data_IF_420494140829
#
_entry.id   IF_420494140829
#
_cell.length_a   1.000
_cell.length_b   1.000
_cell.length_c   1.000
_cell.angle_alpha   90.00
_cell.angle_beta   90.00
_cell.angle_gamma   90.00
#
_symmetry.space_group_name_H-M   'P 1'
#
loop_
_entity.id
_entity.type
_entity.pdbx_description
1 polymer ?
#
# COMPACT_ATOMS: atom_id res chain seq x y z
N UNK A 1 -19.19 37.99 -27.18
CA UNK A 1 -19.29 36.99 -26.19
C UNK A 1 -18.67 36.22 -26.00
N UNK A 2 -18.33 35.13 -25.04
CA UNK A 2 -17.22 34.24 -23.98
C UNK A 2 -16.39 34.78 -23.70
N UNK A 3 -16.28 35.76 -22.56
CA UNK A 3 -15.24 36.23 -21.03
C UNK A 3 -16.09 36.08 -19.76
N UNK A 4 -17.45 36.13 -20.16
CA UNK A 4 -17.68 36.21 -18.65
C UNK A 4 -18.28 34.95 -18.11
N UNK A 5 -17.90 33.73 -18.41
CA UNK A 5 -18.33 32.29 -17.84
C UNK A 5 -17.34 31.84 -16.86
N UNK A 6 -15.75 32.25 -17.11
CA UNK A 6 -14.89 31.52 -16.31
C UNK A 6 -14.68 32.63 -15.15
N UNK A 7 -15.32 33.94 -15.04
CA UNK A 7 -15.79 34.55 -13.88
C UNK A 7 -16.48 34.48 -12.97
N UNK A 8 -17.92 34.05 -13.65
CA UNK A 8 -19.09 33.37 -12.67
C UNK A 8 -18.43 31.94 -11.76
N UNK A 9 -17.46 30.84 -12.50
CA UNK A 9 -17.61 29.89 -11.66
C UNK A 9 -16.52 30.00 -10.73
N UNK A 10 -15.41 31.07 -10.48
CA UNK A 10 -14.19 31.52 -9.56
C UNK A 10 -15.30 32.37 -8.59
N UNK A 11 -16.48 33.12 -9.37
CA UNK A 11 -16.97 34.00 -8.67
C UNK A 11 -18.24 32.70 -7.44
N UNK A 12 -18.56 31.75 -7.82
CA UNK A 12 -19.56 30.99 -7.23
C UNK A 12 -18.54 30.61 -6.11
N UNK A 13 -17.30 29.68 -6.69
CA UNK A 13 -16.30 28.97 -5.54
C UNK A 13 -16.30 30.21 -4.20
N UNK A 14 -15.85 31.70 -4.55
CA UNK A 14 -15.48 32.66 -3.47
C UNK A 14 -16.91 33.13 -2.65
N UNK A 15 -18.14 32.93 -3.70
CA UNK A 15 -19.20 33.10 -2.82
C UNK A 15 -19.50 32.20 -1.54
N UNK A 16 -19.04 30.48 -1.86
CA UNK A 16 -19.10 29.50 -0.72
C UNK A 16 -18.33 29.86 0.76
N UNK A 17 -17.52 30.63 0.18
CA UNK A 17 -17.09 31.12 1.88
C UNK A 17 -17.39 31.99 2.35
N UNK A 18 -18.68 32.47 2.38
CA UNK A 18 -19.67 33.06 3.53
C UNK A 18 -21.17 32.83 3.32
N UNK A 19 -21.46 30.78 3.28
CA UNK A 19 -22.36 30.55 2.69
C UNK A 19 -22.78 29.95 5.19
N UNK A 20 -23.83 30.03 5.21
CA UNK A 20 -24.24 29.72 6.79
C UNK A 20 -24.02 28.53 6.48
N UNK A 21 -22.69 27.85 8.04
CA UNK A 21 -22.32 26.64 8.53
C UNK A 21 -23.61 26.14 8.93
N UNK A 22 -23.93 24.97 8.24
CA UNK A 22 -25.11 24.66 8.65
C UNK A 22 -25.18 23.86 10.31
N UNK A 23 -26.72 24.28 10.96
CA UNK A 23 -26.92 24.61 11.90
C UNK A 23 -26.15 23.08 12.76
N UNK A 24 -25.49 23.62 14.01
CA UNK A 24 -24.93 21.70 14.55
C UNK A 24 -23.85 20.83 13.70
N UNK A 25 -23.45 21.61 12.50
CA UNK A 25 -22.28 20.72 12.49
C UNK A 25 -20.57 21.55 12.43
N UNK A 26 -19.96 20.43 11.89
CA UNK A 26 -18.74 21.43 12.78
C UNK A 26 -17.56 21.10 11.08
N UNK A 27 -16.72 22.19 10.70
CA UNK A 27 -16.05 21.87 9.39
C UNK A 27 -14.47 22.02 10.16
N UNK A 28 -13.63 21.67 9.81
CA UNK A 28 -11.85 21.62 9.71
C UNK A 28 -11.47 21.39 8.23
N UNK A 29 -11.20 22.77 7.59
CA UNK A 29 -10.23 22.39 5.86
C UNK A 29 -8.63 22.64 6.76
N UNK A 30 -8.45 21.43 5.91
CA UNK A 30 -6.89 21.27 6.42
C UNK A 30 -6.16 20.54 4.76
N UNK A 31 -5.13 20.88 4.47
CA UNK A 31 -3.76 20.56 3.81
C UNK A 31 -2.54 20.56 3.58
N UNK A 32 -2.22 20.34 2.89
CA UNK A 32 -0.51 20.42 2.63
C UNK A 32 -0.22 20.80 0.86
N UNK A 33 0.45 21.75 0.62
CA UNK A 33 1.42 22.06 -0.29
C UNK A 33 3.03 20.80 0.17
N UNK A 34 2.80 20.28 -1.02
CA UNK A 34 4.52 18.97 -0.76
C UNK A 34 5.24 19.23 -1.89
N UNK A 35 6.89 19.27 -2.08
CA UNK A 35 7.76 19.35 -2.70
C UNK A 35 8.36 18.36 -3.05
N UNK A 36 9.08 17.35 -4.02
CA UNK A 36 9.49 15.97 -3.77
C UNK A 36 11.09 16.63 -4.69
N UNK A 37 11.66 16.81 -4.46
CA UNK A 37 13.04 16.38 -5.21
C UNK A 37 13.77 15.61 -4.85
N UNK A 38 13.87 13.96 -5.38
CA UNK A 38 14.97 13.19 -5.41
C UNK A 38 16.06 12.38 -6.60
N UNK A 39 17.01 11.98 -6.05
CA UNK A 39 18.35 11.27 -6.80
C UNK A 39 18.06 9.98 -6.85
N UNK A 40 18.02 9.17 -7.53
CA UNK A 40 18.82 7.85 -7.03
C UNK A 40 19.76 7.47 -8.09
N UNK A 41 20.62 6.50 -7.69
CA UNK A 41 22.00 5.84 -8.28
C UNK A 41 21.77 4.84 -9.19
N UNK A 42 20.84 4.32 -9.38
CA UNK A 42 20.30 3.67 -10.58
C UNK A 42 18.77 3.39 -11.00
N UNK A 43 18.35 2.56 -11.61
CA UNK A 43 16.56 2.60 -12.00
C UNK A 43 16.04 1.54 -10.50
N UNK A 44 14.73 2.11 -10.64
CA UNK A 44 14.06 1.45 -9.54
C UNK A 44 12.91 0.82 -9.82
N UNK A 45 12.26 -0.06 -9.37
CA UNK A 45 10.75 -0.48 -8.59
C UNK A 45 10.37 0.46 -8.06
N UNK A 46 9.38 1.41 -9.12
CA UNK A 46 8.65 2.38 -8.87
C UNK A 46 7.63 2.52 -8.99
N UNK A 47 6.59 3.51 -8.17
CA UNK A 47 5.56 4.43 -8.70
C UNK A 47 5.38 5.76 -9.19
N UNK A 48 4.67 6.63 -10.21
CA UNK A 48 4.61 7.80 -9.58
C UNK A 48 6.16 8.34 -10.16
N UNK A 49 6.65 7.88 -10.95
CA UNK A 49 7.23 7.87 -11.94
C UNK A 49 9.19 8.52 -11.24
N UNK A 50 8.99 7.31 -9.91
CA UNK A 50 10.13 7.42 -9.20
C UNK A 50 9.57 8.22 -7.78
N UNK A 51 8.54 8.83 -7.57
CA UNK A 51 8.36 9.49 -6.16
C UNK A 51 8.27 8.41 -5.64
N UNK A 52 7.21 7.55 -6.13
CA UNK A 52 7.21 6.15 -4.74
C UNK A 52 8.12 5.10 -5.19
N UNK A 53 9.18 5.36 -4.40
CA UNK A 53 10.08 4.17 -4.06
C UNK A 53 10.31 3.26 -3.66
N UNK A 54 10.42 1.76 -4.29
CA UNK A 54 10.16 0.67 -3.67
C UNK A 54 11.94 0.02 -3.51
N UNK A 55 12.62 -0.15 -4.14
CA UNK A 55 13.55 -1.10 -4.43
C UNK A 55 14.57 -1.03 -5.77
N UNK A 56 15.70 -0.83 -5.87
CA UNK A 56 16.30 -1.05 -7.29
C UNK A 56 15.99 -1.98 -7.99
N UNK A 57 15.76 -1.89 -9.49
CA UNK A 57 15.87 -2.79 -10.33
C UNK A 57 16.87 -3.88 -10.55
N UNK A 58 16.92 -5.29 -11.21
CA UNK A 58 17.61 -6.18 -11.03
C UNK A 58 19.03 -5.85 -12.73
N UNK A 59 20.11 -5.87 -12.76
CA UNK A 59 20.85 -5.68 -13.49
C UNK A 59 19.96 -6.49 -14.94
N UNK A 60 20.12 -5.40 -15.76
CA UNK A 60 19.37 -5.57 -16.84
C UNK A 60 20.54 -5.57 -18.36
N UNK A 61 21.38 -6.77 -18.50
CA UNK A 61 22.46 -6.79 -19.32
C UNK A 61 22.68 -6.51 -20.58
N UNK A 62 22.85 -5.77 -21.63
CA UNK A 62 23.18 -5.87 -22.80
C UNK A 62 23.67 -6.99 -23.43
N UNK A 63 23.86 -7.19 -25.01
CA UNK A 63 25.02 -7.83 -25.40
C UNK A 63 26.22 -7.59 -25.27
N UNK A 64 26.69 -6.23 -24.64
CA UNK A 64 28.07 -5.74 -24.30
C UNK A 64 28.40 -6.03 -23.08
N UNK A 65 27.42 -6.48 -21.92
CA UNK A 65 27.43 -6.80 -20.41
C UNK A 65 27.47 -5.69 -19.98
N UNK A 66 26.78 -4.43 -20.56
CA UNK A 66 26.81 -3.32 -19.70
C UNK A 66 25.12 -3.45 -19.26
N UNK A 67 25.08 -3.19 -17.84
CA UNK A 67 23.99 -3.09 -16.86
C UNK A 67 22.76 -1.71 -17.57
N UNK A 68 21.48 -2.01 -18.58
CA UNK A 68 20.66 -1.15 -18.72
C UNK A 68 20.37 -0.32 -17.45
N UNK A 69 19.91 -0.87 -16.47
CA UNK A 69 19.31 -0.60 -15.19
C UNK A 69 20.19 0.61 -14.43
N UNK A 70 21.52 0.44 -14.97
CA UNK A 70 22.85 0.90 -14.35
C UNK A 70 22.42 2.77 -14.34
N UNK A 71 21.53 2.86 -14.67
CA UNK A 71 21.58 4.54 -15.29
C UNK A 71 20.81 5.59 -13.91
N UNK A 72 21.55 6.55 -13.42
CA UNK A 72 20.97 6.92 -12.59
C UNK A 72 19.79 7.96 -12.75
N UNK A 73 18.57 8.18 -11.51
CA UNK A 73 17.57 8.59 -12.37
C UNK A 73 17.18 9.69 -10.98
N UNK A 74 16.43 11.21 -11.54
CA UNK A 74 16.26 12.28 -10.37
C UNK A 74 15.00 13.17 -11.16
N UNK A 75 13.76 13.30 -10.37
CA UNK A 75 13.32 14.41 -10.85
C UNK A 75 12.49 15.15 -8.97
N UNK A 76 11.72 16.32 -9.82
CA UNK A 76 11.06 17.40 -8.68
C UNK A 76 9.37 17.48 -9.24
N UNK A 77 9.02 16.75 -8.15
CA UNK A 77 7.18 16.35 -7.97
C UNK A 77 6.72 17.26 -7.14
N UNK A 78 5.35 18.03 -7.24
CA UNK A 78 4.25 18.41 -6.40
C UNK A 78 3.38 17.96 -6.49
N UNK A 79 3.30 16.55 -7.00
CA UNK A 79 1.91 15.73 -6.61
C UNK A 79 1.12 15.71 -5.86
N UNK A 80 1.91 15.17 -4.60
CA UNK A 80 1.42 14.97 -2.91
C UNK A 80 1.11 15.56 -2.16
N UNK A 81 1.09 17.08 -2.64
CA UNK A 81 0.14 18.15 -2.48
C UNK A 81 -1.68 17.67 -2.09
N UNK A 82 -1.54 17.98 -0.97
CA UNK A 82 -3.42 17.72 -0.19
C UNK A 82 -4.32 18.76 0.00
N UNK A 83 -5.62 18.24 -0.06
CA UNK A 83 -6.65 18.86 -0.38
C UNK A 83 -7.55 18.21 1.40
N UNK A 84 -8.10 18.41 1.88
CA UNK A 84 -9.17 17.75 2.72
C UNK A 84 -10.34 18.40 3.84
N UNK A 85 -11.40 17.83 4.10
CA UNK A 85 -11.87 17.99 4.81
C UNK A 85 -12.58 17.41 6.03
N UNK A 86 -12.56 17.77 7.43
CA UNK A 86 -12.72 17.01 8.34
C UNK A 86 -14.33 17.97 9.20
N UNK A 87 -15.62 16.67 8.98
CA UNK A 87 -16.91 17.02 9.42
C UNK A 87 -16.95 16.46 10.41
N UNK A 88 -17.76 16.94 11.37
CA UNK A 88 -18.43 16.49 12.83
C UNK A 88 -20.17 16.67 12.68
N UNK A 89 -21.01 15.75 12.81
CA UNK A 89 -22.58 16.15 12.25
C UNK A 89 -23.35 16.81 13.81
N UNK A 90 -24.63 16.79 13.51
CA UNK A 90 -25.05 16.62 14.70
C UNK A 90 -25.41 15.69 15.18
N UNK A 91 -25.39 15.05 16.72
CA UNK A 91 -25.90 14.11 17.73
C UNK A 91 -26.75 13.54 17.13
N UNK A 92 -26.96 12.16 17.10
CA UNK A 92 -27.76 11.57 16.51
C UNK A 92 -28.68 11.00 17.64
N UNK A 93 -29.70 10.21 17.64
CA UNK A 93 -30.39 9.41 18.58
C UNK A 93 -29.76 8.89 19.75
N UNK A 94 -29.73 8.64 21.15
CA UNK A 94 -28.75 7.38 22.00
C UNK A 94 -27.66 8.08 22.23
N UNK A 95 -27.03 9.38 21.41
CA UNK A 95 -25.75 9.82 21.87
C UNK A 95 -24.69 9.86 21.02
N UNK A 96 -24.78 9.51 19.97
CA UNK A 96 -23.80 8.86 18.66
C UNK A 96 -23.51 9.92 18.05
N UNK A 97 -22.58 10.21 18.28
CA UNK A 97 -21.48 11.51 17.35
C UNK A 97 -21.10 10.84 16.09
N UNK A 98 -21.76 11.29 14.85
CA UNK A 98 -21.22 10.73 13.31
C UNK A 98 -20.05 12.31 13.19
N UNK A 99 -19.31 11.74 12.32
CA UNK A 99 -17.92 12.28 11.77
C UNK A 99 -17.70 12.14 10.11
N UNK A 100 -17.03 12.84 9.69
CA UNK A 100 -16.93 12.14 8.04
C UNK A 100 -15.68 13.14 7.65
N UNK A 101 -14.73 12.19 6.55
CA UNK A 101 -13.66 12.83 6.19
C UNK A 101 -13.76 12.80 4.49
N UNK A 102 -13.36 13.97 3.46
CA UNK A 102 -12.79 13.68 2.16
C UNK A 102 -11.65 13.99 2.45
N UNK A 103 -10.56 13.76 1.87
CA UNK A 103 -8.82 14.14 1.20
C UNK A 103 -9.12 13.60 0.48
N UNK A 104 -7.95 14.04 -0.76
CA UNK A 104 -8.00 14.31 -1.82
C UNK A 104 -6.38 14.40 -2.26
N UNK A 105 -5.61 13.91 -3.27
CA UNK A 105 -4.45 14.39 -3.96
C UNK A 105 -4.23 14.54 -5.52
N UNK A 106 -3.18 15.26 -6.06
CA UNK A 106 -3.20 15.31 -7.27
C UNK A 106 -2.19 14.47 -8.34
N UNK A 107 -1.77 12.77 -7.15
CA UNK A 107 -1.25 11.76 -7.43
C UNK A 107 -1.40 10.96 -9.06
N UNK A 108 -2.81 11.34 -8.99
CA UNK A 108 -3.55 10.50 -9.99
C UNK A 108 -3.46 8.82 -9.86
N UNK A 109 -3.46 8.50 -11.57
CA UNK A 109 -3.40 6.75 -11.15
C UNK A 109 -2.81 6.09 -12.18
N UNK A 110 -2.29 4.88 -12.48
CA UNK A 110 -1.51 4.86 -13.47
C UNK A 110 -0.38 5.67 -13.53
N UNK A 111 -0.12 5.87 -15.41
CA UNK A 111 0.09 7.02 -15.78
C UNK A 111 -0.12 8.76 -15.98
N UNK A 112 -1.40 8.68 -15.60
CA UNK A 112 -1.70 9.70 -15.43
C UNK A 112 -2.00 10.59 -14.29
N UNK A 113 -0.64 11.17 -13.98
CA UNK A 113 -0.46 11.93 -13.39
C UNK A 113 -1.06 13.35 -13.25
N UNK A 114 -0.63 14.26 -12.16
CA UNK A 114 -1.68 15.47 -11.80
C UNK A 114 -3.18 15.84 -12.35
N UNK A 115 -3.86 14.04 -11.23
CA UNK A 115 -5.68 14.29 -11.22
C UNK A 115 -5.49 14.30 -9.62
N UNK A 116 -6.98 14.40 -9.90
CA UNK A 116 -7.50 14.46 -8.37
C UNK A 116 -7.63 12.71 -7.91
N UNK A 117 -7.32 12.41 -7.28
CA UNK A 117 -7.32 11.22 -6.03
C UNK A 117 -8.03 11.29 -4.70
N UNK A 118 -8.59 10.47 -4.82
CA UNK A 118 -9.31 10.02 -3.31
C UNK A 118 -8.48 9.47 -2.62
N UNK A 119 -7.90 9.61 -1.26
CA UNK A 119 -7.16 9.78 -0.19
C UNK A 119 -8.15 8.42 0.88
N UNK A 120 -9.15 9.41 0.82
CA UNK A 120 -10.21 9.31 2.44
C UNK A 120 -11.13 9.61 2.24
N UNK A 121 -12.63 9.10 2.03
CA UNK A 121 -13.56 9.05 1.89
C UNK A 121 -15.03 8.59 2.84
N UNK A 122 -14.80 8.75 4.24
CA UNK A 122 -15.75 7.93 5.10
C UNK A 122 -15.95 8.78 6.07
N UNK A 123 -17.26 8.44 6.71
CA UNK A 123 -17.92 8.66 7.86
C UNK A 123 -17.47 7.33 9.02
N UNK A 124 -17.77 7.90 10.34
CA UNK A 124 -17.27 7.18 11.15
C UNK A 124 -18.45 7.86 12.26
N UNK A 125 -19.32 6.90 12.92
CA UNK A 125 -20.56 7.03 14.44
C UNK A 125 -19.91 6.23 15.39
N UNK A 126 -19.23 7.39 16.52
CA UNK A 126 -18.92 7.08 17.49
C UNK A 126 -20.22 6.76 18.90
N UNK A 127 -19.84 5.46 19.54
CA UNK A 127 -20.96 5.29 20.13
C UNK A 127 -20.45 5.35 21.71
N UNK A 128 -20.43 6.56 22.02
CA UNK A 128 -20.32 7.28 23.13
C UNK A 128 -18.54 6.51 23.85
N UNK A 129 -17.76 6.90 23.08
CA UNK A 129 -16.11 6.57 23.15
C UNK A 129 -15.51 5.27 23.52
N UNK A 130 -16.93 4.40 23.61
CA UNK A 130 -16.74 3.03 24.05
C UNK A 130 -16.44 2.42 22.13
N UNK A 131 -17.24 2.40 21.39
CA UNK A 131 -16.84 1.82 20.25
C UNK A 131 -17.34 2.68 18.98
N UNK A 132 -16.42 2.07 17.71
CA UNK A 132 -16.67 3.11 16.58
C UNK A 132 -16.79 2.06 15.11
N UNK A 133 -18.05 2.89 14.05
CA UNK A 133 -17.93 1.78 13.02
C UNK A 133 -17.71 3.16 12.13
N UNK A 134 -16.59 2.96 11.57
CA UNK A 134 -15.92 3.08 10.14
C UNK A 134 -16.82 2.99 8.97
N UNK A 135 -17.19 3.24 8.05
CA UNK A 135 -17.46 2.95 6.84
C UNK A 135 -17.13 3.93 5.66
N UNK A 136 -16.04 3.38 4.57
CA UNK A 136 -15.93 4.05 3.49
C UNK A 136 -14.13 3.60 3.25
N UNK A 137 -13.64 4.46 2.57
CA UNK A 137 -12.21 4.61 2.04
C UNK A 137 -11.38 5.27 2.92
N UNK A 138 -10.22 4.52 3.90
CA UNK A 138 -9.40 4.48 4.49
C UNK A 138 -7.96 3.71 4.45
N UNK A 139 -7.37 4.45 5.13
CA UNK A 139 -5.95 3.28 5.32
C UNK A 139 -6.01 1.88 5.70
N UNK A 140 -5.59 1.09 4.95
CA UNK A 140 -6.16 -0.59 5.23
C UNK A 140 -5.58 -0.67 7.08
N UNK A 141 -5.96 -1.86 7.68
CA UNK A 141 -5.91 -2.03 9.26
C UNK A 141 -4.60 -2.47 8.78
N UNK A 142 -3.85 -2.77 8.05
CA UNK A 142 -2.55 -3.35 7.89
C UNK A 142 -1.25 -2.19 8.11
N UNK A 143 -1.68 -0.97 7.47
CA UNK A 143 -1.08 0.30 7.78
C UNK A 143 -1.01 0.70 8.89
N UNK A 144 -2.02 0.49 10.01
CA UNK A 144 -2.24 0.54 11.47
C UNK A 144 -2.45 2.23 11.87
N UNK A 145 -2.13 2.45 13.23
CA UNK A 145 -1.40 3.36 13.80
C UNK A 145 -0.45 3.42 14.14
N UNK A 146 0.49 2.42 14.04
CA UNK A 146 1.95 2.30 13.94
C UNK A 146 2.58 2.22 12.49
N UNK A 147 3.06 3.47 12.23
CA UNK A 147 3.77 3.77 10.71
C UNK A 147 4.86 4.28 10.77
N UNK A 148 6.09 4.00 9.69
CA UNK A 148 7.40 5.23 9.66
C UNK A 148 7.10 6.20 9.75
N UNK A 149 8.18 7.22 10.52
CA UNK A 149 7.97 9.01 10.56
C UNK A 149 9.21 8.92 9.59
N UNK A 150 8.75 9.20 8.87
CA UNK A 150 10.23 9.42 7.55
C UNK A 150 9.65 10.43 6.64
N UNK A 151 10.49 10.70 5.90
CA UNK A 151 10.71 12.03 4.69
C UNK A 151 10.13 11.09 3.45
N UNK A 152 10.66 10.28 3.13
CA UNK A 152 10.35 9.41 1.47
C UNK A 152 9.00 9.15 1.51
N UNK A 153 8.37 9.52 0.56
CA UNK A 153 6.78 9.23 0.17
C UNK A 153 5.99 7.80 0.33
N UNK A 154 7.29 6.63 -0.01
CA UNK A 154 6.75 5.43 0.35
C UNK A 154 6.21 5.20 1.52
N UNK A 155 6.62 6.02 2.65
CA UNK A 155 6.81 5.61 4.31
C UNK A 155 6.76 4.09 4.61
N UNK A 156 8.08 3.88 3.94
CA UNK A 156 8.82 2.46 4.57
C UNK A 156 8.20 0.94 3.86
N UNK A 157 7.42 1.56 2.55
CA UNK A 157 7.21 0.30 1.66
C UNK A 157 8.23 -0.17 0.70
N UNK A 158 8.45 -1.47 1.00
CA UNK A 158 7.92 -2.52 0.72
C UNK A 158 7.67 -2.97 2.72
N UNK A 159 8.35 -2.29 3.04
CA UNK A 159 8.49 -3.27 4.45
C UNK A 159 7.32 -3.05 5.27
N UNK A 160 6.67 -2.10 5.29
CA UNK A 160 5.84 -1.42 6.15
C UNK A 160 4.53 -1.34 4.87
N UNK A 161 3.29 -2.20 4.97
CA UNK A 161 1.80 -2.62 4.32
C UNK A 161 1.07 -0.99 4.23
N UNK A 162 1.37 -0.46 2.98
CA UNK A 162 1.09 0.70 2.04
C UNK A 162 -0.69 0.31 1.18
N UNK A 163 -1.64 0.46 2.04
CA UNK A 163 -2.78 0.67 1.19
C UNK A 163 -4.13 1.28 1.81
N UNK A 164 -5.07 1.95 0.91
CA UNK A 164 -6.03 2.33 1.62
C UNK A 164 -7.56 1.78 0.25
N UNK A 165 -8.48 1.11 1.28
CA UNK A 165 -9.45 0.42 1.28
C UNK A 165 -10.94 0.92 1.55
N UNK A 166 -11.93 0.67 0.69
CA UNK A 166 -12.98 0.91 1.24
C UNK A 166 -13.61 -0.22 2.21
N UNK A 167 -13.86 0.04 3.38
CA UNK A 167 -13.53 -0.75 4.44
C UNK A 167 -15.37 -0.80 5.39
N UNK A 168 -15.85 -1.75 5.92
CA UNK A 168 -16.87 -1.79 7.20
C UNK A 168 -15.87 -1.52 8.40
N UNK A 169 -15.13 -0.83 9.17
CA UNK A 169 -14.77 -0.81 10.46
C UNK A 169 -15.01 -1.05 11.96
N UNK A 170 -15.08 -1.79 12.91
CA UNK A 170 -15.82 -1.80 14.36
C UNK A 170 -14.48 -1.91 15.12
N UNK A 171 -14.47 -0.45 15.89
CA UNK A 171 -13.52 -0.36 17.08
C UNK A 171 -14.27 -0.19 18.46
N UNK A 172 -13.83 -1.12 19.50
CA UNK A 172 -14.09 -1.70 20.38
C UNK A 172 -13.02 -1.11 21.46
N UNK A 173 -13.32 -0.12 22.60
CA UNK A 173 -12.72 0.15 23.43
C UNK A 173 -12.97 -0.18 24.88
N UNK A 174 -11.95 -1.15 25.65
CA UNK A 174 -12.55 -1.36 27.21
C UNK A 174 -10.68 -0.86 28.19
N UNK A 175 -10.82 0.13 28.05
CA UNK A 175 -9.47 0.86 29.36
C UNK A 175 -8.65 0.94 28.37
N UNK A 176 -7.40 0.13 28.65
CA UNK A 176 -6.38 0.64 27.65
C UNK A 176 -6.10 -0.59 26.24
N UNK A 177 -7.36 -1.54 26.34
CA UNK A 177 -7.38 -2.18 24.50
C UNK A 177 -8.59 -2.10 24.17
N UNK A 178 -8.01 -1.98 22.52
CA UNK A 178 -8.94 -1.50 21.42
C UNK A 178 -8.81 -2.97 20.67
N UNK A 179 -10.31 -3.17 20.28
CA UNK A 179 -9.98 -4.54 19.20
C UNK A 179 -10.70 -3.95 17.96
N UNK A 180 -10.22 -4.43 16.96
CA UNK A 180 -10.38 -4.10 15.46
C UNK A 180 -10.75 -5.10 14.78
N UNK A 181 -12.09 -4.56 14.17
CA UNK A 181 -12.81 -5.68 13.07
C UNK A 181 -12.87 -5.04 11.63
N UNK A 182 -12.20 -5.68 10.92
CA UNK A 182 -13.06 -5.00 9.44
C UNK A 182 -13.27 -5.77 8.44
N UNK A 183 -14.03 -5.30 7.70
CA UNK A 183 -14.04 -6.32 6.42
C UNK A 183 -14.52 -4.87 4.94
N UNK A 184 -12.90 -5.45 4.28
CA UNK A 184 -12.22 -4.60 3.38
C UNK A 184 -12.36 -5.18 1.63
N UNK A 185 -12.34 -3.99 1.29
CA UNK A 185 -13.11 -4.02 -0.49
C UNK A 185 -11.84 -2.88 -1.08
N UNK A 186 -11.22 -3.80 -2.19
CA UNK A 186 -10.21 -3.02 -2.92
C UNK A 186 -10.50 -2.40 -4.16
N UNK A 187 -9.94 -0.69 -4.02
CA UNK A 187 -10.22 -0.17 -5.18
C UNK A 187 -9.06 0.49 -6.09
N UNK A 188 -8.39 0.75 -4.78
CA UNK A 188 -7.09 1.44 -5.54
C UNK A 188 -5.56 0.96 -5.68
N UNK A 189 -5.54 -0.33 -4.78
CA UNK A 189 -4.48 -0.99 -4.32
C UNK A 189 -4.94 -2.51 -4.28
N UNK A 190 -4.91 -3.03 -5.10
CA UNK A 190 -5.96 -4.32 -5.87
C UNK A 190 -4.32 -5.54 -5.93
N UNK A 191 -4.68 -6.49 -5.17
CA UNK A 191 -4.44 -7.90 -5.14
C UNK A 191 -3.69 -7.79 -6.73
N UNK A 192 -2.42 -8.86 -7.03
CA UNK A 192 -1.97 -9.10 -8.13
C UNK A 192 -3.12 -10.65 -8.65
N UNK A 193 -3.09 -11.18 -10.03
CA UNK A 193 -3.92 -12.45 -10.41
C UNK A 193 -2.71 -12.64 -11.91
N UNK A 194 -3.29 -13.44 -12.21
CA UNK A 194 -3.17 -13.68 -13.98
C UNK A 194 -3.76 -13.06 -14.78
N UNK A 195 -2.68 -12.46 -15.81
CA UNK A 195 -2.84 -11.49 -16.91
C UNK A 195 -3.90 -12.06 -17.81
N UNK A 196 -4.70 -12.77 -17.77
CA UNK A 196 -5.64 -13.78 -18.90
C UNK A 196 -6.00 -14.80 -18.26
N UNK A 197 -7.47 -15.70 -19.23
CA UNK A 197 -7.81 -16.56 -18.63
C UNK A 197 -6.90 -18.31 -19.09
N UNK A 198 -6.21 -17.83 -19.72
CA UNK A 198 -5.25 -19.15 -20.11
C UNK A 198 -4.57 -19.97 -19.16
N UNK A 199 -4.81 -21.29 -19.46
CA UNK A 199 -4.05 -22.33 -18.59
C UNK A 199 -2.92 -21.69 -18.45
N UNK A 200 -2.13 -21.87 -17.17
CA UNK A 200 -0.53 -21.88 -16.77
C UNK A 200 -0.40 -20.07 -17.41
N UNK A 201 -0.86 -19.65 -17.64
CA UNK A 201 -0.91 -17.85 -17.58
C UNK A 201 0.20 -17.27 -15.92
N UNK A 202 1.72 -17.37 -16.47
CA UNK A 202 2.57 -16.60 -14.99
C UNK A 202 2.41 -15.00 -15.40
N UNK A 203 2.41 -14.64 -16.17
CA UNK A 203 2.41 -12.59 -16.64
C UNK A 203 1.14 -12.38 -15.76
N UNK A 204 1.35 -11.45 -15.06
CA UNK A 204 0.20 -10.76 -14.46
C UNK A 204 -0.44 -9.50 -14.14
N UNK A 205 -1.35 -8.93 -13.66
CA UNK A 205 -1.88 -7.78 -13.73
C UNK A 205 -2.91 -7.67 -12.53
N UNK A 206 -3.06 -6.54 -11.99
CA UNK A 206 -3.37 -6.19 -10.61
C UNK A 206 -5.16 -5.56 -11.12
N UNK A 207 -6.14 -6.19 -10.68
CA UNK A 207 -7.62 -6.30 -10.43
C UNK A 207 -8.08 -5.91 -9.65
N UNK A 208 -8.96 -5.48 -9.35
CA UNK A 208 -10.23 -5.82 -8.47
C UNK A 208 -11.24 -6.92 -8.78
N UNK A 209 -11.28 -7.36 -9.59
CA UNK A 209 -12.01 -8.68 -10.50
C UNK A 209 -11.74 -10.07 -9.71
N UNK A 210 -10.55 -10.14 -8.95
CA UNK A 210 -10.46 -11.26 -8.44
C UNK A 210 -11.06 -10.88 -6.80
N UNK A 211 -11.00 -10.21 -6.63
CA UNK A 211 -12.02 -10.00 -4.87
C UNK A 211 -13.19 -10.04 -5.24
N UNK A 212 -13.70 -9.54 -6.37
CA UNK A 212 -15.34 -9.03 -6.79
C UNK A 212 -15.64 -10.40 -7.28
N UNK A 213 -15.14 -11.41 -7.77
CA UNK A 213 -15.30 -12.86 -7.91
C UNK A 213 -15.35 -13.58 -7.19
N UNK A 214 -14.44 -13.31 -6.16
CA UNK A 214 -14.18 -14.32 -4.84
C UNK A 214 -15.68 -13.89 -3.41
N UNK A 215 -16.66 -13.10 -3.97
CA UNK A 215 -17.69 -12.35 -3.19
C UNK A 215 -17.28 -12.59 -1.71
N UNK A 216 -16.25 -12.25 -1.39
CA UNK A 216 -15.66 -12.44 0.25
C UNK A 216 -14.68 -11.23 0.30
N UNK A 217 -15.33 -10.26 1.04
CA UNK A 217 -14.34 -9.13 1.24
C UNK A 217 -13.05 -9.64 1.94
N UNK A 218 -12.01 -9.06 2.17
CA UNK A 218 -10.76 -9.36 2.69
C UNK A 218 -11.10 -8.84 4.47
N UNK A 219 -10.61 -10.01 5.53
CA UNK A 219 -11.29 -9.59 6.77
C UNK A 219 -9.75 -9.40 7.64
N UNK A 220 -9.79 -8.27 8.73
CA UNK A 220 -8.70 -8.12 9.46
C UNK A 220 -9.44 -8.15 11.10
N UNK A 221 -8.67 -8.68 11.84
CA UNK A 221 -9.05 -8.67 13.49
C UNK A 221 -7.29 -8.48 13.92
N UNK A 222 -8.11 -7.51 14.70
CA UNK A 222 -6.44 -7.12 15.56
C UNK A 222 -6.68 -6.10 17.22
N UNK A 223 -6.22 -6.17 17.67
CA UNK A 223 -5.81 -6.39 19.42
C UNK A 223 -4.41 -4.84 19.24
N UNK A 224 -4.36 -3.95 20.23
CA UNK A 224 -3.91 -2.72 20.67
C UNK A 224 -3.75 -2.56 22.23
N UNK A 225 -2.69 -2.66 22.63
CA UNK A 225 -2.90 -2.04 23.96
C UNK A 225 -2.47 -0.76 23.68
N UNK A 226 -3.00 0.35 24.66
CA UNK A 226 -3.13 1.99 24.54
C UNK A 226 -2.21 2.15 25.97
N UNK A 227 -1.51 3.15 26.00
CA UNK A 227 -1.33 3.90 26.78
C UNK A 227 -0.66 5.39 26.29
N UNK A 228 -1.00 6.59 27.57
CA UNK A 228 -0.31 7.73 27.19
C UNK A 228 1.03 7.77 25.88
N UNK A 229 1.90 7.00 26.16
CA UNK A 229 2.97 7.30 25.86
C UNK A 229 3.68 5.26 24.52
N UNK A 230 3.09 4.19 24.83
CA UNK A 230 2.89 3.35 24.48
C UNK A 230 2.02 2.62 23.62
N UNK A 231 1.84 2.50 22.10
CA UNK A 231 0.58 1.48 21.81
C UNK A 231 1.77 0.39 21.39
N UNK A 232 1.17 -0.58 21.77
CA UNK A 232 1.46 -2.26 21.13
C UNK A 232 0.03 -3.12 20.53
N UNK A 233 0.41 -3.87 19.70
CA UNK A 233 -0.53 -4.59 19.11
C UNK A 233 -0.12 -5.80 18.03
N UNK A 234 -1.13 -6.88 18.22
CA UNK A 234 -0.95 -7.65 17.02
C UNK A 234 -2.22 -7.32 16.30
N UNK A 235 -2.41 -8.40 15.16
CA UNK A 235 -3.43 -8.12 13.73
C UNK A 235 -3.02 -9.80 12.77
N UNK A 236 -4.13 -10.13 12.64
CA UNK A 236 -4.63 -10.65 11.38
C UNK A 236 -5.09 -10.37 10.23
N UNK A 237 -4.80 -10.82 9.05
CA UNK A 237 -5.60 -10.42 7.72
C UNK A 237 -5.73 -11.66 6.92
N UNK A 238 -6.78 -11.67 6.16
CA UNK A 238 -7.49 -13.18 5.58
C UNK A 238 -8.20 -12.07 4.54
N UNK A 239 -7.40 -13.16 3.45
CA UNK A 239 -7.71 -12.48 1.59
C UNK A 239 -7.98 -13.83 1.43
N UNK A 240 -9.25 -13.92 0.80
CA UNK A 240 -9.72 -14.98 -0.40
C UNK A 240 -10.30 -14.26 -1.95
N UNK A 241 -9.23 -14.67 -2.63
CA UNK A 241 -9.74 -14.38 -3.77
C UNK A 241 -9.76 -15.30 -4.83
N UNK A 242 -10.67 -15.29 -6.01
CA UNK A 242 -10.93 -16.25 -7.31
C UNK A 242 -10.03 -15.44 -8.24
N UNK A 243 -8.51 -16.14 -8.92
CA UNK A 243 -7.75 -15.76 -9.89
C UNK A 243 -8.36 -15.95 -11.21
N UNK A 244 -8.95 -16.87 -11.47
CA UNK A 244 -10.05 -16.83 -12.71
C UNK A 244 -11.19 -17.37 -12.42
N UNK A 245 -12.75 -17.20 -13.34
CA UNK A 245 -13.70 -17.92 -13.32
C UNK A 245 -14.11 -18.82 -14.87
N UNK A 246 -13.20 -18.15 -15.67
CA UNK A 246 -13.18 -19.08 -16.77
C UNK A 246 -11.78 -19.54 -17.38
N UNK A 247 -11.17 -20.97 -18.30
CA UNK A 247 -9.96 -21.29 -18.53
C UNK A 247 -9.79 -21.52 -19.66
N UNK A 248 -8.98 -21.03 -20.31
CA UNK A 248 -9.11 -21.14 -22.10
C UNK A 248 -7.40 -21.85 -22.05
N UNK A 249 -8.62 -23.50 -22.51
CA UNK A 249 -7.37 -24.39 -23.22
C UNK A 249 -6.90 -24.21 -24.08
N UNK A 250 -5.84 -24.85 -24.89
CA UNK A 250 -5.25 -25.14 -26.15
C UNK A 250 -5.12 -26.42 -26.41
N UNK A 251 -6.30 -27.14 -27.35
CA UNK A 251 -5.70 -28.78 -27.11
C UNK A 251 -5.69 -29.02 -29.00
N UNK A 252 -4.92 -30.25 -29.32
CA UNK A 252 -4.72 -30.38 -30.63
C UNK A 252 -5.46 -31.60 -30.72
N UNK A 253 -6.03 -31.75 -32.04
CA UNK A 253 -6.95 -32.72 -32.47
C UNK A 253 -6.04 -33.52 -33.62
N UNK A 254 -6.62 -34.88 -33.44
CA UNK A 254 -5.79 -36.23 -33.82
C UNK A 254 -5.06 -35.56 -35.20
N UNK A 255 -5.58 -34.72 -36.04
CA UNK A 255 -5.10 -34.35 -37.30
C UNK A 255 -3.89 -33.58 -37.06
N UNK A 256 -3.70 -32.64 -35.92
CA UNK A 256 -2.66 -31.93 -35.67
C UNK A 256 -2.77 -30.70 -35.30
N UNK A 257 -4.26 -30.08 -35.36
CA UNK A 257 -4.72 -28.60 -35.60
C UNK A 257 -4.76 -28.14 -34.15
N UNK A 258 -4.60 -27.19 -33.73
CA UNK A 258 -5.40 -26.35 -32.48
C UNK A 258 -6.15 -25.86 -32.67
N UNK A 259 -6.98 -26.16 -31.47
CA UNK A 259 -8.00 -25.41 -31.63
C UNK A 259 -8.74 -25.35 -29.83
N UNK A 260 -8.91 -24.05 -29.48
CA UNK A 260 -9.08 -23.10 -28.14
C UNK A 260 -10.94 -23.84 -27.81
N UNK A 261 -10.63 -23.98 -26.39
CA UNK A 261 -12.14 -24.66 -25.73
C UNK A 261 -11.99 -23.65 -24.21
N UNK A 262 -12.79 -22.97 -24.00
CA UNK A 262 -13.44 -22.40 -22.42
C UNK A 262 -14.43 -22.82 -21.78
N UNK A 263 -13.26 -23.58 -20.64
CA UNK A 263 -14.45 -24.06 -19.44
C UNK A 263 -14.76 -22.96 -18.20
N UNK A 264 -15.69 -23.04 -18.32
CA UNK A 264 -16.10 -22.41 -16.09
C UNK A 264 -15.10 -23.64 -15.44
N UNK A 265 -14.51 -22.19 -14.43
CA UNK A 265 -13.69 -23.38 -13.02
C UNK A 265 -13.88 -22.49 -11.82
N UNK A 266 -13.21 -23.17 -10.89
CA UNK A 266 -14.24 -22.67 -9.73
C UNK A 266 -12.85 -22.39 -8.52
N UNK A 267 -11.84 -21.49 -9.01
CA UNK A 267 -10.19 -21.33 -8.59
C UNK A 267 -10.86 -20.75 -7.06
N UNK A 268 -9.89 -20.70 -6.19
CA UNK A 268 -9.61 -19.67 -5.35
C UNK A 268 -8.34 -19.86 -4.16
N UNK A 269 -7.73 -18.67 -4.04
CA UNK A 269 -6.77 -19.02 -3.12
C UNK A 269 -7.78 -17.90 -1.59
N UNK A 270 -6.77 -18.47 -0.35
CA UNK A 270 -7.30 -18.10 0.72
C UNK A 270 -5.69 -18.06 1.18
N UNK A 271 -5.61 -16.71 1.85
CA UNK A 271 -4.15 -16.51 2.45
C UNK A 271 -4.57 -15.60 3.79
N UNK A 272 -3.41 -16.11 4.90
CA UNK A 272 -3.44 -15.25 6.08
C UNK A 272 -2.41 -14.76 6.35
N UNK A 273 -2.48 -13.54 6.63
CA UNK A 273 -1.17 -12.82 7.20
C UNK A 273 -1.22 -11.87 8.91
N UNK A 274 -0.02 -11.69 8.89
CA UNK A 274 0.02 -11.57 10.69
C UNK A 274 1.09 -10.57 10.50
N UNK A 275 0.92 -9.62 11.79
CA UNK A 275 1.18 -8.23 11.94
C UNK A 275 1.59 -8.27 13.64
N UNK A 276 2.48 -7.55 14.27
CA UNK A 276 2.89 -7.62 15.56
C UNK A 276 3.57 -6.01 15.01
N UNK A 277 3.46 -5.00 16.10
CA UNK A 277 3.54 -3.87 16.27
C UNK A 277 3.74 -3.06 17.53
N UNK A 278 4.43 -1.75 17.53
CA UNK A 278 5.24 -0.90 18.61
C UNK A 278 5.50 0.18 18.26
N UNK A 279 4.75 1.09 19.30
CA UNK A 279 5.44 2.56 19.06
C UNK A 279 5.44 2.78 20.50
N UNK A 280 6.73 3.55 20.90
CA UNK A 280 6.96 4.10 22.12
C UNK A 280 7.25 5.55 22.04
N UNK A 281 6.68 6.67 22.49
CA UNK A 281 6.68 8.08 22.68
C UNK A 281 6.41 9.07 23.30
N UNK A 282 7.77 9.19 23.86
CA UNK A 282 7.82 10.19 24.72
C UNK A 282 8.84 11.67 24.77
N UNK A 283 8.25 12.37 25.28
CA UNK A 283 8.76 13.90 24.80
C UNK A 283 9.11 14.34 23.18
N UNK A 284 10.75 14.64 23.15
CA UNK A 284 11.22 14.35 21.99
C UNK A 284 11.69 13.00 21.30
N UNK A 285 11.49 12.01 21.51
CA UNK A 285 11.83 10.39 21.49
C UNK A 285 10.72 10.06 21.38
N UNK A 286 11.23 9.09 19.55
CA UNK A 286 9.81 8.16 19.36
C UNK A 286 10.98 6.92 18.56
N UNK A 287 10.52 5.78 19.18
CA UNK A 287 10.76 4.37 18.40
C UNK A 287 9.34 4.10 18.17
N UNK A 288 9.47 3.28 16.97
CA UNK A 288 8.19 2.67 16.00
C UNK A 288 9.13 1.57 15.10
N UNK A 289 8.34 0.32 15.60
CA UNK A 289 8.43 -0.88 14.70
C UNK A 289 7.38 -1.77 14.23
N UNK A 290 7.79 -2.61 13.52
CA UNK A 290 6.55 -4.10 13.01
C UNK A 290 7.11 -4.65 12.47
N UNK A 291 6.72 -5.76 12.67
CA UNK A 291 6.97 -7.04 11.98
C UNK A 291 5.84 -7.41 10.82
N UNK A 292 5.88 -7.89 9.80
CA UNK A 292 4.21 -8.66 8.93
C UNK A 292 5.10 -9.73 8.56
N UNK A 293 4.45 -10.73 8.72
CA UNK A 293 4.17 -12.01 8.15
C UNK A 293 3.33 -12.31 6.99
N UNK A 294 3.99 -11.89 5.44
CA UNK A 294 2.30 -11.40 4.53
C UNK A 294 2.38 -12.86 4.12
N UNK A 295 1.22 -13.56 3.70
CA UNK A 295 0.57 -14.28 2.58
C UNK A 295 0.10 -13.67 1.63
N UNK A 296 0.37 -13.59 -0.02
CA UNK A 296 0.00 -13.41 -0.98
C UNK A 296 -0.95 -12.15 -1.07
N UNK A 297 0.60 -11.28 -0.16
CA UNK A 297 -0.02 -9.46 0.44
C UNK A 297 0.03 -8.28 -0.62
N UNK A 298 -0.23 -8.42 -2.11
CA UNK A 298 0.41 -7.64 -2.70
C UNK A 298 -0.01 -6.36 -2.86
N UNK A 299 -1.65 -6.54 -2.52
CA UNK A 299 -2.77 -5.10 -2.40
C UNK A 299 -2.20 -4.37 -0.87
N UNK A 300 -1.31 -4.56 -0.40
CA UNK A 300 -0.60 -3.89 0.52
C UNK A 300 0.49 -2.99 -0.27
N UNK A 301 1.29 -3.09 -1.47
CA UNK A 301 2.04 -2.45 -2.35
C UNK A 301 3.14 -2.97 -1.76
N UNK A 302 3.19 -4.48 -1.71
CA UNK A 302 4.41 -5.57 -0.63
C UNK A 302 4.82 -6.76 -2.21
N UNK A 303 5.73 -6.94 -1.86
CA UNK A 303 5.98 -8.03 -2.91
C UNK A 303 5.56 -9.47 -2.45
N UNK A 304 5.67 -10.60 -3.09
CA UNK A 304 5.06 -11.90 -3.05
C UNK A 304 3.93 -12.21 -4.48
N UNK A 305 3.18 -13.05 -3.77
CA UNK A 305 2.07 -13.73 -4.62
C UNK A 305 1.68 -14.69 -4.10
N UNK A 306 1.34 -15.93 -5.12
CA UNK A 306 1.12 -17.09 -5.12
C UNK A 306 1.56 -17.94 -6.37
N UNK A 307 1.89 -19.07 -6.10
CA UNK A 307 1.83 -20.30 -7.07
C UNK A 307 1.02 -21.52 -7.09
N UNK A 308 0.88 -21.93 -8.56
CA UNK A 308 0.31 -22.61 -9.06
C UNK A 308 0.52 -24.12 -8.68
N UNK A 309 0.03 -25.08 -7.94
CA UNK A 309 0.60 -26.75 -7.58
C UNK A 309 -0.10 -27.50 -7.98
N UNK A 310 -1.42 -27.12 -8.69
CA UNK A 310 -2.03 -28.19 -9.91
C UNK A 310 -2.57 -27.79 -10.84
N UNK A 311 -3.00 -28.23 -11.63
CA UNK A 311 -3.89 -28.21 -13.34
C UNK A 311 -4.33 -29.00 -13.50
N UNK A 312 -6.03 -29.02 -13.65
CA UNK A 312 -7.14 -30.48 -14.13
C UNK A 312 -6.60 -30.44 -15.84
N UNK A 313 -5.95 -31.50 -16.50
CA UNK A 313 -6.12 -31.83 -17.83
C UNK A 313 -6.65 -31.33 -18.63
N UNK A 314 -8.00 -31.43 -17.82
CA UNK A 314 -9.70 -31.56 -18.71
C UNK A 314 -10.08 -30.03 -19.07
N UNK A 315 -10.30 -29.22 -17.95
CA UNK A 315 -10.83 -27.86 -17.80
C UNK A 315 -9.51 -27.12 -17.91
N UNK A 316 -8.99 -26.94 -17.36
CA UNK A 316 -7.21 -26.27 -17.02
C UNK A 316 -7.62 -25.49 -15.72
N UNK A 317 -8.73 -26.38 -14.90
CA UNK A 317 -8.70 -25.32 -13.43
C UNK A 317 -7.95 -25.52 -12.72
N UNK A 318 -7.22 -24.74 -11.81
CA UNK A 318 -5.57 -24.61 -10.99
C UNK A 318 -6.20 -24.42 -9.53
N UNK A 319 -5.02 -25.15 -9.12
CA UNK A 319 -4.83 -24.99 -7.84
C UNK A 319 -3.79 -24.13 -7.01
N UNK A 320 -4.14 -23.32 -5.91
CA UNK A 320 -2.75 -22.58 -5.80
C UNK A 320 -2.28 -22.53 -4.40
N UNK A 321 -1.06 -22.22 -4.20
CA UNK A 321 -0.54 -22.14 -2.57
C UNK A 321 0.42 -20.31 -2.77
N UNK A 322 -0.17 -19.66 -1.29
CA UNK A 322 0.40 -18.74 -0.70
C UNK A 322 1.96 -18.64 -0.56
N UNK A 323 2.64 -17.24 -1.83
CA UNK A 323 4.13 -17.23 -1.19
C UNK A 323 4.29 -16.29 0.01
N UNK A 324 4.93 -16.81 1.22
CA UNK A 324 5.23 -16.09 2.13
C UNK A 324 6.16 -15.31 1.65
N UNK A 325 6.48 -14.06 2.79
CA UNK A 325 7.30 -13.29 2.95
C UNK A 325 7.59 -11.89 4.69
N UNK A 326 8.40 -12.01 4.84
CA UNK A 326 8.67 -11.61 5.98
C UNK A 326 9.33 -9.96 5.97
N UNK A 327 8.51 -9.45 6.75
CA UNK A 327 9.23 -7.72 6.37
C UNK A 327 9.41 -7.52 7.75
N UNK A 328 9.86 -7.07 8.33
CA UNK A 328 10.64 -6.02 9.37
C UNK A 328 10.73 -4.99 9.07
N UNK A 329 10.69 -3.85 10.02
CA UNK A 329 11.13 -2.44 10.06
C UNK A 329 11.30 -1.59 11.64
N UNK A 330 11.99 -0.93 11.73
CA UNK A 330 12.12 0.15 12.75
C UNK A 330 12.91 1.45 12.08
N UNK A 331 12.24 2.47 13.15
CA UNK A 331 12.43 4.17 12.89
C UNK A 331 12.64 4.43 14.40
N UNK A 332 13.64 5.32 14.54
CA UNK A 332 13.53 5.89 15.81
C UNK A 332 14.15 7.48 15.46
N UNK A 333 13.42 8.44 15.83
CA UNK A 333 13.14 9.91 15.61
C UNK A 333 13.61 10.80 17.01
N UNK A 334 14.40 11.68 17.20
CA UNK A 334 14.86 12.15 18.15
C UNK A 334 14.99 14.03 18.10
N UNK A 335 13.86 14.82 18.67
CA UNK A 335 14.06 16.42 18.49
C UNK A 335 12.37 16.89 18.36
N UNK A 336 12.61 18.05 18.05
CA UNK A 336 11.28 18.55 18.03
C UNK A 336 11.23 19.86 16.51
N UNK A 337 11.92 20.89 16.64
CA UNK A 337 12.18 21.93 15.75
C UNK A 337 13.42 21.14 14.77
N UNK A 338 14.87 20.96 15.47
CA UNK A 338 15.61 20.30 14.67
C UNK A 338 15.58 18.89 15.28
N UNK A 339 14.66 17.83 13.91
CA UNK A 339 14.69 16.51 14.20
C UNK A 339 15.18 15.90 13.11
N UNK A 340 15.76 14.93 13.75
CA UNK A 340 16.91 13.82 13.65
C UNK A 340 15.93 11.94 12.93
N UNK A 341 16.57 11.62 12.40
CA UNK A 341 15.73 9.98 12.09
C UNK A 341 16.48 9.06 11.68
N UNK A 342 16.33 7.64 12.17
CA UNK A 342 16.97 6.77 11.42
C UNK A 342 15.97 5.85 11.03
N UNK A 343 15.96 4.92 9.83
CA UNK A 343 14.91 3.95 9.11
C UNK A 343 16.00 2.97 8.73
N UNK A 344 15.48 1.54 9.66
CA UNK A 344 16.04 0.55 8.98
C UNK A 344 14.81 -0.50 8.44
N UNK A 345 14.91 -1.48 7.28
CA UNK A 345 13.93 -2.06 6.45
C UNK A 345 14.39 -3.64 6.25
N UNK A 346 14.06 -4.83 6.52
CA UNK A 346 14.58 -5.97 6.24
C UNK A 346 13.04 -6.40 5.65
N UNK A 347 13.61 -7.22 4.62
CA UNK A 347 12.12 -7.98 3.63
C UNK A 347 12.83 -9.48 3.41
N UNK A 348 12.29 -10.52 3.57
CA UNK A 348 12.84 -11.86 3.51
C UNK A 348 11.70 -12.68 2.77
N UNK A 349 11.63 -12.86 1.11
CA UNK A 349 11.34 -14.17 0.49
C UNK A 349 11.57 -15.59 1.44
N UNK A 350 10.55 -16.49 1.57
CA UNK A 350 10.11 -17.69 1.93
C UNK A 350 9.82 -18.35 1.24
N UNK A 351 9.29 -18.22 -0.36
CA UNK A 351 8.72 -19.40 -1.16
C UNK A 351 7.23 -19.89 -0.41
N UNK A 352 6.50 -20.64 -1.36
CA UNK A 352 5.83 -21.43 -0.61
C UNK A 352 5.41 -22.66 0.13
N UNK A 353 5.07 -22.99 0.48
CA UNK A 353 4.82 -24.51 1.70
C UNK A 353 4.99 -25.60 0.76
N UNK A 354 4.51 -25.76 -0.53
CA UNK A 354 4.12 -26.85 -1.41
C UNK A 354 5.20 -26.63 -2.57
N UNK A 355 5.59 -27.54 -3.58
CA UNK A 355 5.82 -26.73 -5.00
C UNK A 355 4.97 -26.41 -6.06
N UNK A 356 5.93 -25.69 -6.89
CA UNK A 356 4.74 -24.98 -7.59
C UNK A 356 5.47 -24.71 -9.48
N UNK A 357 4.84 -24.81 -9.99
CA UNK A 357 4.83 -25.03 -11.81
C UNK A 357 4.63 -23.59 -12.14
N UNK A 358 4.36 -22.39 -11.70
CA UNK A 358 4.48 -21.16 -11.99
C UNK A 358 4.26 -20.31 -10.56
N UNK A 359 4.22 -19.06 -10.94
CA UNK A 359 4.32 -18.22 -9.90
C UNK A 359 3.72 -16.99 -10.36
N UNK A 360 2.89 -16.10 -9.70
CA UNK A 360 1.67 -15.22 -9.73
C UNK A 360 1.85 -14.00 -8.79
N UNK A 361 2.18 -13.05 -9.02
CA UNK A 361 3.08 -12.19 -8.09
C UNK A 361 3.99 -10.86 -8.33
N UNK A 362 4.25 -10.25 -7.63
CA UNK A 362 5.42 -8.96 -7.52
C UNK A 362 6.56 -9.16 -7.08
N UNK A 363 7.78 -8.61 -7.56
CA UNK A 363 9.06 -9.38 -7.38
C UNK A 363 9.63 -10.67 -6.90
N UNK A 364 8.84 -11.59 -7.65
CA UNK A 364 9.17 -12.83 -7.33
C UNK A 364 10.47 -13.84 -7.17
N UNK A 365 11.17 -12.21 -7.99
CA UNK A 365 12.83 -13.09 -8.04
C UNK A 365 13.63 -12.44 -7.16
N UNK A 366 13.05 -11.76 -6.65
CA UNK A 366 14.04 -10.64 -4.57
C UNK A 366 13.49 -11.98 -4.18
N UNK A 367 14.92 -12.39 -3.55
CA UNK A 367 15.19 -13.15 -2.45
C UNK A 367 14.91 -11.76 -0.78
N UNK A 368 15.79 -11.19 -1.24
CA UNK A 368 15.50 -10.37 0.39
C UNK A 368 16.15 -8.71 -0.11
N UNK A 369 15.74 -7.63 0.91
CA UNK A 369 15.57 -6.59 0.59
C UNK A 369 15.96 -6.03 2.20
N UNK A 370 17.01 -4.80 2.14
CA UNK A 370 17.52 -4.29 3.07
C UNK A 370 17.56 -2.95 2.73
N UNK A 371 17.20 -2.24 3.86
CA UNK A 371 17.28 -0.42 3.59
C UNK A 371 17.62 0.22 4.81
N UNK A 372 18.55 1.27 4.30
CA UNK A 372 19.24 1.91 6.02
C UNK A 372 18.98 3.07 5.47
N UNK A 373 18.20 4.13 6.67
CA UNK A 373 17.66 5.51 5.97
C UNK A 373 18.78 6.45 6.99
N UNK A 374 18.97 7.33 7.05
CA UNK A 374 18.78 8.98 7.51
C UNK A 374 18.12 10.20 7.51
N UNK A 375 18.04 10.67 8.15
CA UNK A 375 17.29 12.00 8.18
C UNK A 375 17.36 13.40 9.05
N UNK A 376 17.08 14.43 8.52
CA UNK A 376 16.84 15.16 9.02
C UNK A 376 16.20 16.36 8.89
N UNK A 377 15.27 17.07 9.17
CA UNK A 377 13.82 17.87 9.20
C UNK A 377 14.31 19.00 10.65
N UNK A 378 14.01 20.45 9.57
CA UNK A 378 13.71 21.20 10.26
C UNK A 378 11.84 21.69 10.34
N UNK A 379 11.53 21.79 11.13
CA UNK A 379 10.07 21.99 11.95
C UNK A 379 9.98 23.28 12.09
N UNK A 380 9.12 24.17 11.64
CA UNK A 380 8.26 25.53 12.27
C UNK A 380 6.96 25.66 12.09
N UNK A 381 6.53 26.47 12.75
CA UNK A 381 4.29 27.03 12.86
C UNK A 381 4.53 26.75 10.52
N UNK A 382 3.72 25.36 10.62
CA UNK A 382 3.36 25.20 9.46
C UNK A 382 3.91 25.15 7.73
N UNK A 383 5.38 24.59 8.63
CA UNK A 383 6.39 24.48 7.64
C UNK A 383 7.32 23.42 8.09
N UNK A 384 8.02 22.52 7.32
CA UNK A 384 8.42 21.67 7.04
C UNK A 384 9.50 21.55 6.08
N UNK A 385 10.73 21.56 6.41
CA UNK A 385 12.31 20.91 5.27
C UNK A 385 12.68 19.28 5.86
N UNK A 386 13.05 19.00 5.18
CA UNK A 386 14.25 17.99 4.94
C UNK A 386 14.63 17.26 4.38
N UNK A 387 15.60 16.35 4.52
CA UNK A 387 16.52 15.78 3.09
C UNK A 387 16.64 14.16 4.44
N UNK A 388 17.26 13.36 3.68
CA UNK A 388 16.79 11.85 3.64
C UNK A 388 17.82 11.18 2.56
N UNK A 389 18.81 10.63 3.64
CA UNK A 389 19.09 9.79 2.46
C UNK A 389 19.25 8.26 2.85
N UNK A 390 18.84 7.40 1.82
CA UNK A 390 18.54 5.78 1.71
C UNK A 390 19.53 5.18 0.83
N UNK A 391 20.88 4.18 1.70
CA UNK A 391 20.91 3.28 1.16
C UNK A 391 19.88 1.73 1.21
N UNK A 392 19.89 1.11 0.18
CA UNK A 392 18.94 0.22 -0.71
C UNK A 392 19.89 -1.14 -0.78
N UNK A 393 19.52 -2.09 -0.59
CA UNK A 393 20.30 -3.43 -1.04
C UNK A 393 19.26 -4.47 -1.66
N UNK A 394 19.29 -4.97 -2.74
CA UNK A 394 18.65 -6.13 -3.11
C UNK A 394 19.03 -7.13 -3.68
N UNK A 395 18.41 -8.65 -3.21
CA UNK A 395 19.31 -9.81 -3.78
C UNK A 395 18.09 -9.95 -4.75
N UNK A 396 18.90 -10.32 -5.89
CA UNK A 396 18.03 -11.56 -7.00
C UNK A 396 18.37 -12.41 -7.19
N UNK A 397 17.98 -13.39 -7.77
CA UNK A 397 18.12 -14.70 -8.02
C UNK A 397 16.97 -15.62 -9.20
N UNK A 398 17.09 -16.50 -8.55
CA UNK A 398 16.52 -17.97 -9.70
C UNK A 398 15.49 -18.74 -8.29
N UNK A 399 14.25 -19.10 -8.97
CA UNK A 399 13.30 -19.86 -7.84
C UNK A 399 13.40 -21.28 -7.79
N UNK A 400 13.51 -21.32 -6.99
CA UNK A 400 13.78 -23.05 -6.54
C UNK A 400 11.99 -23.62 -6.73
N UNK A 401 11.94 -25.32 -6.71
CA UNK A 401 10.90 -25.71 -7.17
C UNK A 401 9.20 -25.10 -5.68
N UNK A 402 9.79 -24.56 -5.07
CA UNK A 402 8.61 -24.30 -4.22
C UNK A 402 8.74 -22.21 -3.97
N UNK A 403 9.51 -21.79 -5.19
CA UNK A 403 9.43 -19.76 -5.56
C UNK A 403 10.51 -19.76 -4.53
N UNK A 404 10.87 -20.34 -3.64
CA UNK A 404 11.92 -19.75 -2.90
C UNK A 404 13.29 -19.33 -3.27
N UNK A 405 14.10 -17.90 -3.65
CA UNK A 405 14.78 -17.29 -4.24
C UNK A 405 16.32 -17.69 -3.73
N UNK A 406 16.93 -18.53 -4.65
CA UNK A 406 18.04 -19.01 -4.48
C UNK A 406 19.13 -18.48 -5.57
N UNK A 407 20.38 -18.74 -5.57
CA UNK A 407 21.61 -18.51 -6.54
C UNK A 407 21.46 -16.81 -6.59
N UNK A 408 21.67 -16.01 -5.07
CA UNK A 408 21.89 -14.63 -5.57
C UNK A 408 22.70 -13.92 -5.46
N UNK A 409 22.75 -12.97 -6.77
CA UNK A 409 23.51 -11.18 -6.36
C UNK A 409 22.71 -10.08 -6.09
N UNK A 410 23.59 -9.17 -5.83
CA UNK A 410 23.26 -7.85 -4.68
C UNK A 410 23.08 -7.01 -5.65
N UNK A 411 22.27 -6.01 -5.68
CA UNK A 411 21.69 -4.65 -6.59
C UNK A 411 21.57 -3.62 -5.53
N UNK A 412 22.37 -2.40 -5.71
CA UNK A 412 22.52 -1.62 -5.19
C UNK A 412 22.10 0.52 -5.26
N UNK A 413 21.34 0.61 -4.79
CA UNK A 413 20.70 1.46 -4.96
C UNK A 413 21.22 2.84 -3.90
N UNK A 414 21.63 4.15 -4.34
CA UNK A 414 21.71 5.34 -3.17
C UNK A 414 20.63 6.39 -3.46
N UNK A 415 19.45 6.63 -2.61
CA UNK A 415 18.48 7.37 -2.66
C UNK A 415 18.37 8.59 -1.88
N UNK A 416 18.92 9.88 -2.38
CA UNK A 416 18.13 11.12 -1.85
C UNK A 416 16.69 11.68 -2.33
N UNK A 417 16.30 12.26 -1.09
CA UNK A 417 15.18 13.08 -1.43
C UNK A 417 14.98 14.00 -0.11
N UNK A 418 14.61 15.24 -1.16
CA UNK A 418 14.40 16.60 -0.66
C UNK A 418 13.24 17.12 -0.20
N UNK A 419 12.68 17.55 0.57
CA UNK A 419 11.52 17.73 0.93
C UNK A 419 10.70 19.12 1.45
N UNK A 420 10.18 20.18 0.94
CA UNK A 420 9.57 21.12 1.50
C UNK A 420 8.27 21.05 1.56
N UNK A 421 7.60 20.92 2.78
CA UNK A 421 6.14 21.41 3.49
C UNK A 421 5.77 22.66 3.94
N UNK A 422 4.23 23.10 3.08
CA UNK A 422 3.35 24.18 3.85
C UNK A 422 2.46 23.09 4.23
N UNK A 423 1.57 23.35 5.30
CA UNK A 423 0.79 22.99 5.92
C UNK A 423 -0.24 23.88 6.71
N UNK A 424 -1.70 23.82 6.24
CA UNK A 424 -2.49 24.58 6.63
C UNK A 424 -4.03 24.11 7.07
#
# INVERSE_FOLDING_TARGET
MKKTGLFLAFALLAAGTASAQKKHFDYKFYGQIRTDLFYNSRSNSETVDGLFYMYPKDEARDPNGEDLNGIPSGNFYTLYTRLGVDVKGPKLGHGIRPSAKVEVDFRGSGTSYSTVRIRHAYFNLDFKKHSSLLVGQTWHPLYGDVAPDIMNLNMGAPYQPFSRAPQARYRFHQKKFQLTAAAIWQSQYLAVGPADNKVGTVSTKKSQDFLKNGLTPEFYLGLDYKTPHLLAGVGVEMMSMTPRTTSDITKENSAGDTYSETYRVHERITSLSYEAHVKYQKESFLLAAKSVLGSNLTQTSTVGGYGITATDPVTGEQEYTPLKTSHTWVNVMYGKKLRGGLFGGYLKNLGATEKVNGLIGAGLDLDQLATATAEISYNLPNWKFGVEYSYCNAWYGSNDEKGKVVDTHRVDNHRIVAVALFQF
#
